data_IF_946210718840
#
_entry.id   IF_946210718840
#
_cell.length_a   1.000
_cell.length_b   1.000
_cell.length_c   1.000
_cell.angle_alpha   90.00
_cell.angle_beta   90.00
_cell.angle_gamma   90.00
#
_symmetry.space_group_name_H-M   'P 1'
#
loop_
_entity.id
_entity.type
_entity.pdbx_description
1 polymer ?
#
# COMPACT_ATOMS: atom_id res chain seq x y z
N UNK A 1 31.84 17.54 45.74
CA UNK A 1 31.50 16.03 45.83
C UNK A 1 29.99 15.63 45.92
N UNK A 2 28.90 16.17 46.28
CA UNK A 2 27.00 16.11 46.26
C UNK A 2 26.83 16.52 44.86
N UNK A 3 27.02 17.57 44.27
CA UNK A 3 26.70 18.04 43.35
C UNK A 3 27.01 17.53 41.88
N UNK A 4 28.30 16.69 41.84
CA UNK A 4 28.91 16.08 40.49
C UNK A 4 28.37 14.43 40.39
N UNK A 5 27.81 13.99 42.19
CA UNK A 5 26.97 12.76 41.86
C UNK A 5 25.63 12.54 41.61
N UNK A 6 24.81 14.07 41.82
CA UNK A 6 23.34 13.93 41.71
C UNK A 6 23.36 14.46 40.01
N UNK A 7 24.33 15.18 39.38
CA UNK A 7 24.14 15.07 37.84
C UNK A 7 24.55 13.50 37.30
N UNK A 8 25.21 13.01 37.89
CA UNK A 8 25.96 11.30 37.37
C UNK A 8 24.51 10.46 37.67
N UNK A 9 23.55 10.40 38.73
CA UNK A 9 22.51 9.63 38.83
C UNK A 9 21.52 10.00 37.74
N UNK A 10 21.07 11.57 37.68
CA UNK A 10 19.87 11.96 36.97
C UNK A 10 20.65 11.25 35.58
N UNK A 11 21.70 11.55 34.86
CA UNK A 11 22.30 11.11 33.91
C UNK A 11 21.98 9.44 33.52
N UNK A 12 22.04 8.61 34.88
CA UNK A 12 22.31 7.33 34.37
C UNK A 12 20.34 6.97 34.16
N UNK A 13 19.59 7.81 34.98
CA UNK A 13 18.10 7.31 35.36
C UNK A 13 17.53 7.52 34.04
N UNK A 14 18.25 8.61 32.93
CA UNK A 14 17.40 9.28 31.70
C UNK A 14 17.94 7.90 30.60
N UNK A 15 19.45 7.46 30.84
CA UNK A 15 19.93 6.09 29.80
C UNK A 15 18.95 4.78 30.44
N UNK A 16 18.89 4.92 31.52
CA UNK A 16 17.71 3.75 31.88
C UNK A 16 16.44 3.40 31.63
N UNK A 17 15.80 4.84 31.55
CA UNK A 17 14.52 5.27 30.99
C UNK A 17 14.42 4.84 29.38
N UNK A 18 15.03 5.62 28.70
CA UNK A 18 15.40 5.06 27.03
C UNK A 18 15.58 3.78 27.07
N UNK A 19 16.42 3.00 27.32
CA UNK A 19 16.80 1.56 27.07
C UNK A 19 15.69 0.96 27.18
N UNK A 20 14.80 0.92 28.21
CA UNK A 20 13.76 0.36 28.79
C UNK A 20 11.90 0.60 27.59
N UNK A 21 11.98 2.02 27.44
CA UNK A 21 10.98 2.33 26.61
C UNK A 21 11.64 1.12 24.93
N UNK A 22 12.87 1.24 24.59
CA UNK A 22 13.54 0.79 23.39
C UNK A 22 12.82 -0.57 23.12
N UNK A 23 13.20 -1.61 24.50
CA UNK A 23 12.93 -2.76 24.33
C UNK A 23 11.46 -2.98 24.26
N UNK A 24 10.78 -2.43 24.92
CA UNK A 24 9.16 -2.74 24.67
C UNK A 24 8.57 -2.07 23.19
N UNK A 25 9.19 -1.14 22.92
CA UNK A 25 8.62 -0.97 21.60
C UNK A 25 9.21 -1.96 20.53
N UNK A 26 10.57 -2.32 20.44
CA UNK A 26 11.16 -3.97 19.83
C UNK A 26 9.86 -5.05 19.84
N UNK A 27 9.47 -5.37 20.97
CA UNK A 27 8.87 -6.16 21.20
C UNK A 27 7.61 -6.55 20.45
N UNK A 28 6.62 -5.16 20.40
CA UNK A 28 6.00 -4.40 20.11
C UNK A 28 6.08 -4.36 18.59
N UNK A 29 6.64 -4.14 18.46
CA UNK A 29 6.85 -4.24 16.62
C UNK A 29 6.85 -5.89 16.65
N UNK A 30 7.82 -6.29 17.13
CA UNK A 30 7.93 -8.00 16.87
C UNK A 30 6.59 -8.74 16.96
N UNK A 31 5.41 -8.15 17.81
CA UNK A 31 4.25 -8.61 17.47
C UNK A 31 3.28 -8.00 16.40
N UNK A 32 3.46 -6.98 16.21
CA UNK A 32 2.74 -6.39 14.67
C UNK A 32 3.25 -6.98 13.43
N UNK A 33 4.45 -7.32 13.41
CA UNK A 33 4.76 -7.73 12.17
C UNK A 33 4.18 -9.54 12.24
N UNK A 34 4.24 -10.56 13.10
CA UNK A 34 2.95 -11.68 13.09
C UNK A 34 1.80 -11.37 13.10
N UNK A 35 1.03 -9.96 13.31
CA UNK A 35 -0.21 -10.04 13.17
C UNK A 35 -0.76 -9.35 12.24
N UNK A 36 -0.08 -8.66 11.53
CA UNK A 36 -0.20 -8.23 10.21
C UNK A 36 -0.45 -9.16 9.18
N UNK A 37 -0.58 -10.22 8.98
CA UNK A 37 -0.72 -11.62 7.82
C UNK A 37 -2.29 -12.36 8.58
N UNK A 38 -2.14 -12.27 9.80
CA UNK A 38 -3.06 -12.70 10.50
C UNK A 38 -5.07 -12.21 10.76
N UNK A 39 -4.11 -10.46 11.47
CA UNK A 39 -5.28 -9.82 12.00
C UNK A 39 -4.85 -8.85 11.47
N UNK A 40 -5.24 -7.95 10.46
CA UNK A 40 -4.75 -6.33 9.97
C UNK A 40 -5.01 -5.27 11.43
N UNK A 41 -5.95 -5.56 11.66
CA UNK A 41 -7.04 -4.58 12.75
C UNK A 41 -6.01 -4.40 13.92
N UNK A 42 -5.92 -5.78 14.70
CA UNK A 42 -5.32 -5.91 15.54
C UNK A 42 -3.96 -5.58 15.39
N UNK A 43 -3.52 -5.40 14.31
CA UNK A 43 -1.75 -5.07 14.39
C UNK A 43 -1.54 -3.63 13.89
N UNK A 44 -3.02 -2.69 13.25
CA UNK A 44 -2.81 -1.48 13.65
C UNK A 44 -3.09 -0.72 14.98
N UNK A 45 -3.75 -1.71 15.73
CA UNK A 45 -3.84 -1.45 16.91
C UNK A 45 -2.46 -1.39 17.80
N UNK A 46 -1.86 -2.47 17.61
CA UNK A 46 -0.88 -2.74 18.41
C UNK A 46 0.26 -1.89 17.90
N UNK A 47 0.12 -1.36 16.41
CA UNK A 47 1.62 -0.37 16.46
C UNK A 47 0.89 0.75 16.89
N UNK A 48 -0.27 1.32 17.04
CA UNK A 48 -0.67 2.34 17.38
C UNK A 48 -0.71 3.12 19.02
N UNK A 49 -0.43 1.36 19.83
CA UNK A 49 0.15 1.51 21.40
C UNK A 49 1.43 2.02 21.75
N UNK A 50 2.18 2.31 20.49
CA UNK A 50 3.26 2.90 20.51
C UNK A 50 2.97 4.58 20.48
N UNK A 51 3.33 4.82 21.58
CA UNK A 51 3.34 6.58 21.42
C UNK A 51 4.49 7.14 21.38
N UNK A 52 4.43 8.36 20.97
CA UNK A 52 5.36 9.33 20.48
C UNK A 52 6.78 8.51 19.50
N UNK A 53 6.28 7.93 18.59
CA UNK A 53 6.84 6.64 17.49
C UNK A 53 8.29 7.88 17.01
N UNK A 54 7.98 9.57 17.07
CA UNK A 54 8.83 10.22 16.83
C UNK A 54 10.43 10.47 17.71
N UNK A 55 10.18 9.98 18.98
CA UNK A 55 11.30 9.59 19.84
C UNK A 55 12.00 8.23 19.87
N UNK A 56 11.60 7.38 19.13
CA UNK A 56 12.12 6.04 18.96
C UNK A 56 13.33 6.31 18.37
N UNK A 57 14.65 5.82 18.79
CA UNK A 57 15.67 5.66 17.02
C UNK A 57 15.53 5.34 15.95
N UNK A 58 16.51 6.09 14.87
CA UNK A 58 16.68 5.92 13.60
C UNK A 58 15.78 4.17 13.20
N UNK A 59 16.80 3.33 13.70
CA UNK A 59 16.42 1.74 13.21
C UNK A 59 15.06 1.43 13.67
N UNK A 60 14.83 1.48 14.74
CA UNK A 60 13.14 1.19 15.92
C UNK A 60 12.19 2.57 14.54
N UNK A 61 11.91 3.60 14.65
CA UNK A 61 11.86 4.22 14.32
C UNK A 61 10.97 4.24 12.67
N UNK A 62 12.56 3.59 11.38
CA UNK A 62 12.27 3.43 10.20
C UNK A 62 11.32 2.08 10.12
N UNK A 63 11.38 1.38 11.31
CA UNK A 63 10.45 -0.45 11.28
C UNK A 63 9.36 -0.01 11.43
N UNK A 64 9.03 0.76 12.56
CA UNK A 64 7.39 1.30 12.44
C UNK A 64 6.80 2.21 11.22
N UNK A 65 7.94 2.91 10.40
CA UNK A 65 7.23 3.21 9.31
C UNK A 65 6.97 2.06 8.42
N UNK A 66 7.57 1.43 8.24
CA UNK A 66 7.92 0.27 7.30
C UNK A 66 6.91 -0.93 7.60
N UNK A 67 5.72 -1.15 9.01
CA UNK A 67 4.76 -1.92 9.53
C UNK A 67 3.69 -1.07 8.93
N UNK A 68 3.93 0.12 9.39
CA UNK A 68 2.78 1.57 8.92
C UNK A 68 2.25 1.09 7.94
N UNK A 69 3.12 1.03 6.96
CA UNK A 69 2.93 1.20 5.31
C UNK A 69 2.33 -0.29 4.89
N UNK A 70 3.22 -1.22 5.23
CA UNK A 70 2.31 -3.06 5.62
C UNK A 70 1.05 -2.81 5.71
N UNK A 71 0.66 -2.10 7.16
CA UNK A 71 -0.71 -2.62 7.33
C UNK A 71 -1.86 -1.78 6.67
N UNK A 72 -1.45 -0.39 5.98
CA UNK A 72 -2.12 0.47 5.22
C UNK A 72 -2.25 -0.38 3.99
N UNK A 73 -1.54 -1.25 3.50
CA UNK A 73 -1.76 -2.26 2.15
C UNK A 73 -2.93 -3.31 2.68
N UNK A 74 -3.11 -3.19 3.81
CA UNK A 74 -4.24 -4.98 4.28
C UNK A 74 -5.44 -3.91 4.57
N UNK A 75 -5.45 -2.56 5.13
CA UNK A 75 -6.63 -2.05 5.69
C UNK A 75 -7.06 -0.83 5.16
N UNK A 76 -6.65 -0.53 4.21
CA UNK A 76 -6.74 0.47 3.13
C UNK A 76 -6.78 1.69 4.02
N UNK A 77 -5.53 2.07 5.36
CA UNK A 77 -5.69 2.88 6.45
C UNK A 77 -4.73 4.28 6.01
N UNK A 78 -4.63 5.81 6.43
CA UNK A 78 -4.12 6.59 6.08
C UNK A 78 -2.37 6.35 6.10
N UNK A 79 -2.08 7.16 4.94
CA UNK A 79 -0.67 7.30 4.60
C UNK A 79 0.81 7.79 5.50
N UNK A 80 1.55 7.51 6.04
CA UNK A 80 2.15 8.34 7.02
C UNK A 80 2.33 9.15 6.26
N UNK A 81 2.59 10.23 7.36
CA UNK A 81 3.15 11.97 6.80
C UNK A 81 4.67 11.86 5.25
N UNK A 82 4.79 12.75 4.94
CA UNK A 82 5.97 12.52 3.75
C UNK A 82 7.68 12.17 4.53
N UNK A 83 7.62 13.66 5.57
CA UNK A 83 8.75 13.80 6.46
C UNK A 83 9.05 12.41 7.11
N UNK A 84 7.96 11.54 7.60
CA UNK A 84 8.42 10.36 8.36
C UNK A 84 8.72 9.38 7.80
N UNK A 85 8.22 9.48 6.42
CA UNK A 85 9.17 8.46 5.50
C UNK A 85 10.17 8.79 4.45
N UNK A 86 10.61 9.93 4.56
CA UNK A 86 11.77 10.40 4.24
C UNK A 86 13.08 9.96 5.45
N UNK A 87 12.52 10.34 6.98
CA UNK A 87 13.44 9.94 7.71
C UNK A 87 13.74 8.50 8.04
N UNK A 88 12.85 7.47 7.40
CA UNK A 88 12.40 6.40 7.64
C UNK A 88 13.82 5.61 6.41
N UNK A 89 13.24 6.75 5.17
CA UNK A 89 13.94 6.01 4.02
C UNK A 89 15.46 6.01 4.20
N UNK A 90 15.95 7.26 4.91
CA UNK A 90 17.29 7.80 5.47
C UNK A 90 17.73 6.64 6.28
N UNK A 91 17.33 5.78 6.88
CA UNK A 91 18.11 4.81 7.48
C UNK A 91 18.19 3.81 6.73
N UNK A 92 17.00 3.06 5.96
CA UNK A 92 17.12 2.04 4.76
C UNK A 92 17.68 2.14 3.64
N UNK A 93 18.05 3.50 3.02
CA UNK A 93 19.55 3.73 2.36
C UNK A 93 20.75 3.61 2.74
N UNK A 94 20.73 3.05 3.61
CA UNK A 94 22.44 2.47 4.24
C UNK A 94 22.49 1.37 5.05
N UNK A 95 21.33 0.68 5.57
CA UNK A 95 20.90 0.02 5.98
C UNK A 95 20.23 -1.37 5.65
N UNK A 96 19.03 -1.13 4.79
CA UNK A 96 18.14 -2.37 4.23
C UNK A 96 18.80 -2.86 3.48
N UNK A 97 18.05 -4.09 3.48
CA UNK A 97 18.21 -4.98 2.11
C UNK A 97 17.33 -4.03 0.72
N UNK A 98 17.73 -4.69 -0.32
CA UNK A 98 17.30 -3.96 -1.11
C UNK A 98 15.27 -4.15 -1.41
N UNK A 99 14.97 -4.68 -0.88
CA UNK A 99 13.78 -5.12 -1.34
C UNK A 99 13.33 -4.62 -0.05
N UNK A 100 13.83 -4.18 1.28
CA UNK A 100 13.28 -3.35 2.32
C UNK A 100 13.39 -1.56 1.47
N UNK A 101 14.41 -1.64 0.85
CA UNK A 101 14.45 0.01 0.10
C UNK A 101 13.34 0.12 -0.83
N UNK A 102 12.98 -1.20 -1.51
CA UNK A 102 12.12 -0.43 -2.34
C UNK A 102 10.82 -0.42 -2.04
N UNK A 103 10.99 -1.31 -0.98
CA UNK A 103 9.10 -1.26 -0.16
C UNK A 103 9.23 0.40 0.56
N UNK A 104 10.07 0.90 1.28
CA UNK A 104 10.37 2.56 1.56
C UNK A 104 9.91 3.42 0.90
N UNK A 105 10.51 3.12 0.02
CA UNK A 105 10.67 4.05 -1.79
C UNK A 105 8.89 4.25 -1.86
N UNK A 106 8.44 3.03 -2.27
CA UNK A 106 7.21 3.09 -2.73
C UNK A 106 6.24 3.70 -1.80
N UNK A 107 6.32 3.60 -0.32
CA UNK A 107 5.50 4.23 0.80
C UNK A 107 6.11 5.48 0.67
N UNK A 108 7.36 6.20 0.13
CA UNK A 108 7.57 7.52 0.02
C UNK A 108 6.78 8.12 -1.04
N UNK A 109 7.13 7.30 -2.44
CA UNK A 109 6.33 7.82 -3.12
C UNK A 109 4.73 7.82 -3.21
N UNK A 110 4.34 7.12 -2.54
CA UNK A 110 2.81 7.54 -2.29
C UNK A 110 2.26 8.53 -1.12
N UNK A 111 2.90 8.94 -0.82
CA UNK A 111 2.83 9.94 0.71
C UNK A 111 3.11 11.13 -0.80
N UNK A 112 4.31 11.19 -1.39
CA UNK A 112 4.33 12.54 -1.87
C UNK A 112 2.99 12.49 -3.39
N UNK A 113 2.55 11.65 -3.57
CA UNK A 113 1.07 11.31 -4.86
C UNK A 113 0.17 12.27 -3.65
N UNK A 114 0.26 11.43 -2.63
CA UNK A 114 -0.92 11.72 -1.64
C UNK A 114 -0.87 13.65 -1.28
N UNK A 115 0.10 14.03 -1.04
CA UNK A 115 0.61 15.38 -1.06
C UNK A 115 0.47 16.05 -2.41
N UNK A 116 0.23 15.49 -3.57
CA UNK A 116 0.30 16.30 -4.58
C UNK A 116 1.60 16.52 -5.51
N UNK A 117 2.55 16.10 -4.67
CA UNK A 117 3.84 16.35 -5.44
C UNK A 117 4.12 15.55 -6.68
N UNK A 118 3.73 15.37 -7.87
CA UNK A 118 3.70 13.91 -8.23
C UNK A 118 4.92 14.10 -9.29
N UNK A 119 6.02 15.11 -8.96
CA UNK A 119 6.91 15.17 -9.81
C UNK A 119 8.00 14.66 -8.79
N UNK A 120 7.84 14.57 -7.43
CA UNK A 120 8.62 13.72 -6.56
C UNK A 120 8.43 12.38 -6.44
N UNK A 121 6.87 11.88 -6.26
CA UNK A 121 6.45 11.06 -6.06
C UNK A 121 7.28 9.92 -7.77
N UNK A 122 7.16 11.19 -8.93
CA UNK A 122 7.83 10.16 -9.94
C UNK A 122 9.46 9.71 -10.01
N UNK A 123 9.92 11.03 -9.17
CA UNK A 123 11.42 10.98 -9.40
C UNK A 123 12.15 9.55 -7.83
N UNK A 124 10.98 9.43 -7.10
CA UNK A 124 10.74 8.43 -5.93
C UNK A 124 10.76 6.99 -6.54
N UNK A 125 9.88 6.65 -7.63
CA UNK A 125 9.14 5.48 -7.84
C UNK A 125 10.22 5.09 -9.15
N UNK A 126 10.90 5.95 -9.89
CA UNK A 126 12.08 5.63 -10.83
C UNK A 126 13.44 5.25 -9.98
N UNK A 127 13.70 5.71 -9.26
CA UNK A 127 14.63 5.31 -8.31
C UNK A 127 14.45 3.49 -7.31
N UNK A 128 13.08 3.73 -7.24
CA UNK A 128 12.28 2.21 -6.58
C UNK A 128 12.63 1.25 -7.59
N UNK A 129 12.42 1.88 -8.94
CA UNK A 129 12.20 0.52 -10.36
C UNK A 129 14.21 0.67 -10.84
N UNK A 130 14.90 1.29 -10.49
CA UNK A 130 16.23 1.05 -10.69
C UNK A 130 17.03 -0.25 -9.59
N UNK A 131 16.60 0.50 -8.40
CA UNK A 131 17.02 -0.72 -7.20
C UNK A 131 16.18 -2.11 -7.54
N UNK A 132 15.14 -2.06 -7.60
CA UNK A 132 14.35 -3.32 -7.78
C UNK A 132 14.44 -4.31 -9.11
N UNK A 133 14.88 -3.27 -10.49
CA UNK A 133 15.21 -4.39 -11.32
C UNK A 133 16.73 -4.70 -11.49
N UNK A 134 17.45 -4.31 -10.65
CA UNK A 134 19.33 -4.52 -10.24
C UNK A 134 19.24 -5.90 -9.64
N UNK A 135 18.19 -5.97 -8.82
CA UNK A 135 17.97 -7.23 -8.00
C UNK A 135 16.70 -7.99 -8.21
N UNK A 136 16.26 -8.39 -9.27
CA UNK A 136 15.20 -8.75 -9.58
C UNK A 136 13.72 -9.13 -9.32
N UNK A 137 13.50 -8.03 -8.35
CA UNK A 137 12.17 -8.08 -7.01
C UNK A 137 10.74 -7.65 -7.90
N UNK A 138 10.82 -8.43 -8.85
CA UNK A 138 9.43 -8.93 -9.64
C UNK A 138 8.08 -8.23 -9.19
N UNK A 139 7.67 -8.70 -8.17
CA UNK A 139 6.49 -7.71 -8.08
C UNK A 139 6.28 -6.70 -6.89
N UNK A 140 7.63 -6.01 -6.45
CA UNK A 140 7.99 -4.53 -6.38
C UNK A 140 7.99 -3.55 -7.65
N UNK A 141 8.74 -4.55 -8.82
CA UNK A 141 8.83 -3.73 -10.04
C UNK A 141 6.90 -3.72 -10.57
N UNK A 142 6.22 -4.68 -10.01
CA UNK A 142 4.85 -4.82 -10.12
C UNK A 142 4.14 -3.68 -9.88
N UNK A 143 4.21 -3.67 -8.55
CA UNK A 143 3.60 -2.36 -7.69
C UNK A 143 4.06 -0.74 -8.36
N UNK A 144 4.86 -0.82 -8.10
CA UNK A 144 5.88 0.58 -8.63
C UNK A 144 5.31 0.57 -10.19
N UNK A 145 5.45 0.19 -10.74
CA UNK A 145 4.98 0.39 -12.36
C UNK A 145 3.33 1.31 -12.11
N UNK A 146 2.27 0.03 -11.11
CA UNK A 146 0.93 0.50 -10.82
C UNK A 146 1.02 1.78 -9.96
N UNK A 147 2.08 2.17 -9.35
CA UNK A 147 1.76 3.20 -8.89
C UNK A 147 2.42 4.58 -9.98
N UNK A 148 3.21 4.29 -10.75
CA UNK A 148 3.40 4.96 -11.82
C UNK A 148 2.28 5.20 -12.86
N UNK A 149 1.77 4.06 -13.06
CA UNK A 149 0.26 3.90 -13.90
C UNK A 149 -1.07 5.12 -13.12
N UNK A 150 -1.13 4.97 -11.37
CA UNK A 150 -1.80 6.07 -10.56
C UNK A 150 -1.63 7.67 -11.20
N UNK A 151 0.40 7.80 -11.51
CA UNK A 151 0.42 9.43 -11.39
C UNK A 151 -0.14 9.85 -12.96
N UNK A 152 0.01 8.91 -13.62
CA UNK A 152 -0.60 9.18 -15.34
C UNK A 152 -1.94 9.68 -15.30
N UNK A 153 -2.90 8.61 -14.76
CA UNK A 153 -4.07 8.65 -14.20
C UNK A 153 -4.92 9.98 -13.99
N UNK A 154 -3.71 10.40 -12.54
CA UNK A 154 -3.76 12.32 -12.29
C UNK A 154 -3.61 13.42 -13.03
N UNK A 155 -3.10 12.79 -13.97
CA UNK A 155 -2.59 14.00 -15.01
C UNK A 155 -3.34 13.75 -16.15
N UNK A 156 -4.38 12.96 -16.29
CA UNK A 156 -5.32 12.55 -17.80
C UNK A 156 -4.39 11.59 -18.69
N UNK A 157 -3.24 11.28 -18.03
CA UNK A 157 -2.50 10.44 -19.48
C UNK A 157 -3.31 9.43 -19.96
N UNK A 158 -4.23 8.79 -20.14
CA UNK A 158 -4.82 7.76 -20.06
C UNK A 158 -4.10 6.90 -20.59
N UNK A 159 -3.73 6.61 -22.18
CA UNK A 159 -3.19 5.66 -22.62
C UNK A 159 -1.52 5.57 -21.88
N UNK A 160 -0.78 6.84 -21.21
CA UNK A 160 0.47 6.17 -20.63
C UNK A 160 -0.38 5.20 -19.44
N UNK A 161 -1.29 5.92 -18.86
CA UNK A 161 -1.39 4.57 -17.44
C UNK A 161 -1.90 3.60 -18.13
N UNK A 162 -2.65 3.42 -19.14
CA UNK A 162 -2.48 2.30 -19.27
C UNK A 162 -1.66 1.23 -19.57
N UNK A 163 -0.26 1.37 -20.51
CA UNK A 163 0.90 1.12 -20.74
C UNK A 163 1.60 0.46 -19.08
N UNK A 164 1.22 1.61 -18.15
CA UNK A 164 1.94 1.62 -17.35
C UNK A 164 1.10 0.12 -16.45
N UNK A 165 0.17 -0.14 -16.28
CA UNK A 165 -0.89 -1.28 -15.95
C UNK A 165 -0.55 -2.65 -16.82
N UNK A 166 -0.35 -2.29 -17.82
CA UNK A 166 -0.10 -3.28 -18.72
C UNK A 166 1.34 -4.07 -18.16
N UNK A 167 2.39 -2.84 -18.06
CA UNK A 167 3.73 -3.84 -17.43
C UNK A 167 3.49 -4.15 -16.05
N UNK A 168 2.66 -3.91 -15.12
CA UNK A 168 2.37 -4.13 -13.38
C UNK A 168 1.65 -5.53 -14.07
N UNK A 169 0.78 -5.62 -14.72
CA UNK A 169 -0.02 -6.97 -14.89
C UNK A 169 0.70 -8.05 -15.05
N UNK A 170 1.81 -7.62 -16.44
CA UNK A 170 2.82 -9.24 -16.88
C UNK A 170 3.79 -8.73 -15.51
N UNK A 171 4.24 -8.60 -14.46
CA UNK A 171 4.77 -9.12 -13.72
C UNK A 171 4.01 -9.38 -12.50
N UNK A 172 2.83 -9.20 -12.48
CA UNK A 172 2.19 -9.66 -10.70
C UNK A 172 1.79 -10.81 -12.00
N UNK A 173 1.52 -11.32 -13.18
CA UNK A 173 1.30 -12.64 -13.88
C UNK A 173 2.20 -13.11 -13.70
N UNK A 174 3.54 -13.11 -14.19
CA UNK A 174 4.83 -13.83 -14.14
C UNK A 174 4.98 -13.86 -12.54
N UNK A 175 5.19 -13.27 -11.47
CA UNK A 175 5.44 -13.82 -9.98
C UNK A 175 4.00 -14.57 -9.36
N UNK A 176 2.69 -14.74 -10.29
CA UNK A 176 1.54 -15.32 -9.66
C UNK A 176 1.05 -14.72 -8.62
N UNK A 177 1.17 -13.38 -8.44
CA UNK A 177 0.03 -12.68 -7.53
C UNK A 177 -1.22 -12.02 -7.91
N UNK A 178 -2.18 -13.34 -7.87
CA UNK A 178 -3.07 -13.35 -8.86
C UNK A 178 -3.96 -12.06 -8.17
N UNK A 179 -3.74 -11.50 -7.13
CA UNK A 179 -4.76 -10.79 -6.83
C UNK A 179 -4.46 -9.13 -7.48
N UNK A 180 -3.43 -8.47 -7.47
CA UNK A 180 -2.23 -7.52 -7.92
C UNK A 180 -2.74 -7.20 -9.61
N UNK A 181 -2.11 -8.83 -9.94
CA UNK A 181 -2.99 -8.79 -11.71
C UNK A 181 -4.23 -8.50 -11.75
N UNK A 182 -4.81 -9.21 -11.13
CA UNK A 182 -6.52 -8.79 -11.07
C UNK A 182 -7.22 -7.08 -10.81
N UNK A 183 -6.20 -6.50 -10.19
CA UNK A 183 -6.67 -5.06 -9.72
C UNK A 183 -5.85 -4.39 -11.01
N UNK A 184 -4.55 -4.55 -11.39
CA UNK A 184 -4.37 -4.02 -12.75
C UNK A 184 -4.89 -3.57 -14.13
N UNK A 185 -5.53 -5.43 -14.01
CA UNK A 185 -6.77 -5.16 -15.59
C UNK A 185 -7.44 -4.53 -15.07
N UNK A 186 -8.40 -4.36 -13.52
CA UNK A 186 -9.46 -3.58 -13.41
C UNK A 186 -8.56 -1.88 -13.52
N UNK A 187 -7.83 -1.52 -13.44
CA UNK A 187 -7.63 -0.18 -13.50
C UNK A 187 -7.43 -0.08 -15.20
N UNK A 188 -6.92 -0.97 -15.74
CA UNK A 188 -7.00 -0.90 -17.66
C UNK A 188 -8.51 -0.58 -17.79
N UNK A 189 -9.13 -1.54 -17.41
CA UNK A 189 -10.59 -1.25 -17.77
C UNK A 189 -11.17 -0.09 -17.68
N UNK A 190 -10.86 0.47 -16.61
CA UNK A 190 -11.30 2.16 -16.02
C UNK A 190 -10.80 3.03 -16.86
N UNK A 191 -9.38 3.08 -17.18
CA UNK A 191 -8.86 3.91 -18.16
C UNK A 191 -9.70 3.48 -19.56
N UNK A 192 -10.12 2.54 -20.01
CA UNK A 192 -10.71 2.69 -21.36
C UNK A 192 -11.89 3.25 -21.16
N UNK A 193 -12.55 3.26 -19.98
CA UNK A 193 -14.26 3.70 -20.05
C UNK A 193 -13.97 4.85 -19.49
N UNK A 194 -12.78 5.41 -19.34
CA UNK A 194 -12.45 7.17 -19.36
C UNK A 194 -12.48 7.53 -20.85
N UNK A 195 -12.01 6.46 -21.84
CA UNK A 195 -12.26 6.85 -22.69
C UNK A 195 -13.00 6.79 -23.87
N UNK A 196 -13.81 6.46 -22.99
CA UNK A 196 -15.35 6.31 -24.05
C UNK A 196 -15.16 4.80 -24.60
N UNK A 197 -14.21 3.91 -24.29
CA UNK A 197 -13.62 3.49 -25.33
C UNK A 197 -14.75 1.15 -24.28
N UNK A 198 -16.23 1.51 -24.17
CA UNK A 198 -16.81 0.94 -23.12
C UNK A 198 -16.64 -1.08 -23.28
N UNK A 199 -16.58 -1.21 -24.60
CA UNK A 199 -16.61 -1.94 -25.32
C UNK A 199 -15.09 -2.89 -24.56
N UNK A 200 -13.83 -2.26 -25.05
CA UNK A 200 -12.95 -3.19 -24.69
C UNK A 200 -13.06 -2.72 -22.92
N UNK A 201 -13.49 -2.05 -22.37
CA UNK A 201 -13.38 -1.61 -20.53
C UNK A 201 -14.11 -2.77 -20.36
N UNK A 202 -15.19 -3.45 -20.95
CA UNK A 202 -16.01 -4.88 -20.25
C UNK A 202 -15.08 -5.94 -20.70
N UNK A 203 -14.51 -6.13 -21.75
CA UNK A 203 -13.43 -6.88 -22.13
C UNK A 203 -12.35 -7.67 -21.13
N UNK A 204 -11.96 -6.46 -21.07
CA UNK A 204 -10.38 -6.87 -19.68
C UNK A 204 -11.89 -6.99 -18.84
N UNK A 205 -12.50 -5.89 -18.38
CA UNK A 205 -12.84 -6.34 -16.87
C UNK A 205 -13.49 -7.89 -16.80
N UNK A 206 -14.20 -8.53 -17.83
CA UNK A 206 -14.78 -9.78 -17.87
C UNK A 206 -13.37 -10.76 -17.67
N UNK A 207 -12.29 -10.15 -18.08
CA UNK A 207 -10.77 -10.92 -17.90
C UNK A 207 -10.31 -10.72 -16.11
N UNK A 208 -10.37 -10.01 -15.82
CA UNK A 208 -10.55 -9.60 -14.17
C UNK A 208 -11.17 -10.07 -13.08
N UNK A 209 -12.38 -9.90 -13.55
CA UNK A 209 -13.27 -10.89 -13.16
C UNK A 209 -13.12 -12.43 -12.99
N UNK A 210 -12.78 -13.14 -13.91
CA UNK A 210 -12.41 -14.29 -14.38
C UNK A 210 -11.31 -14.78 -13.40
N UNK A 211 -10.25 -13.87 -13.11
CA UNK A 211 -8.72 -13.97 -11.95
C UNK A 211 -9.45 -14.04 -11.08
N UNK A 212 -10.21 -12.70 -10.44
CA UNK A 212 -10.73 -12.60 -8.80
C UNK A 212 -11.47 -13.84 -8.52
N UNK A 213 -12.21 -14.28 -9.19
CA UNK A 213 -13.20 -15.66 -8.85
C UNK A 213 -12.01 -16.56 -8.77
N UNK A 214 -10.99 -16.67 -8.79
CA UNK A 214 -9.96 -17.96 -8.56
C UNK A 214 -9.30 -17.72 -6.98
N UNK A 215 -9.28 -16.35 -6.64
CA UNK A 215 -8.45 -16.01 -5.31
C UNK A 215 -9.94 -16.10 -4.59
N UNK A 216 -9.26 -15.78 -3.06
CA UNK A 216 -10.40 -15.56 -1.77
C UNK A 216 -10.58 -14.21 -1.50
N UNK A 217 -9.77 -13.18 -2.02
CA UNK A 217 -9.97 -12.18 -2.07
C UNK A 217 -10.99 -11.24 -1.95
N UNK A 218 -11.86 -10.80 -1.47
CA UNK A 218 -13.35 -10.23 -0.86
C UNK A 218 -13.00 -8.76 -1.72
N UNK A 219 -12.27 -8.06 -0.65
CA UNK A 219 -12.24 -6.93 -1.47
C UNK A 219 -11.70 -6.67 -3.37
N UNK A 220 -10.73 -7.56 -3.83
CA UNK A 220 -10.54 -7.57 -5.05
C UNK A 220 -11.91 -7.78 -6.21
N UNK A 221 -12.66 -8.57 -5.46
CA UNK A 221 -13.91 -9.54 -5.92
C UNK A 221 -14.97 -8.29 -6.26
N UNK A 222 -14.87 -7.33 -4.96
CA UNK A 222 -15.99 -6.72 -5.02
C UNK A 222 -15.67 -5.16 -5.69
N UNK A 223 -14.61 -4.96 -6.01
CA UNK A 223 -13.90 -3.68 -6.59
C UNK A 223 -14.37 -3.80 -7.89
N UNK A 224 -13.82 -5.16 -8.43
CA UNK A 224 -14.07 -5.85 -9.91
C UNK A 224 -15.66 -5.72 -10.39
N UNK A 225 -16.18 -5.99 -8.96
CA UNK A 225 -17.37 -6.27 -9.49
C UNK A 225 -18.33 -4.38 -9.40
N UNK A 226 -18.13 -3.92 -8.57
CA UNK A 226 -18.34 -2.63 -8.76
C UNK A 226 -17.94 -1.53 -10.46
N UNK A 227 -16.65 -2.17 -10.66
CA UNK A 227 -16.40 -1.82 -11.98
C UNK A 227 -16.92 -2.09 -12.89
N UNK A 228 -17.56 -3.21 -13.03
CA UNK A 228 -18.21 -4.04 -14.21
C UNK A 228 -19.70 -3.39 -14.38
N UNK A 229 -20.35 -2.93 -12.74
CA UNK A 229 -21.15 -2.80 -12.82
C UNK A 229 -21.72 -1.39 -13.23
N UNK A 230 -20.33 -0.33 -13.11
CA UNK A 230 -20.32 1.13 -13.63
C UNK A 230 -20.27 1.05 -15.49
N UNK A 231 -19.82 -0.14 -16.00
CA UNK A 231 -19.91 -0.29 -16.73
C UNK A 231 -20.87 -0.19 -17.85
N UNK A 232 -21.59 -1.42 -17.20
CA UNK A 232 -23.10 -2.03 -17.57
C UNK A 232 -23.72 -0.74 -17.37
N UNK A 233 -23.85 0.06 -16.65
CA UNK A 233 -24.56 1.36 -16.32
C UNK A 233 -24.47 2.68 -17.40
N UNK A 234 -22.33 2.83 -17.73
CA UNK A 234 -22.64 3.65 -18.89
C UNK A 234 -22.96 3.25 -20.18
N UNK A 235 -23.32 1.83 -20.47
CA UNK A 235 -23.60 1.40 -21.90
C UNK A 235 -25.65 0.92 -21.35
N UNK A 236 -26.04 1.81 -20.57
CA UNK A 236 -27.12 1.67 -20.16
C UNK A 236 -28.21 0.11 -20.25
N UNK A 237 -27.73 -0.57 -19.72
CA UNK A 237 -28.13 -2.28 -19.05
C UNK A 237 -28.03 -2.09 -18.09
N UNK A 238 -28.68 -1.82 -17.38
CA UNK A 238 -29.55 -1.22 -15.91
C UNK A 238 -29.41 -2.79 -15.42
N UNK A 239 -30.29 -3.53 -15.49
CA UNK A 239 -30.67 -4.90 -15.31
C UNK A 239 -29.36 -5.21 -14.62
N UNK A 240 -28.62 -5.17 -15.42
CA UNK A 240 -26.51 -5.95 -14.92
C UNK A 240 -26.03 -5.07 -14.54
N UNK A 241 -26.34 -4.13 -14.63
CA UNK A 241 -25.22 -2.98 -13.52
C UNK A 241 -25.57 -3.18 -12.32
N UNK A 242 -26.87 -3.44 -11.70
CA UNK A 242 -27.55 -3.06 -10.66
C UNK A 242 -27.28 -5.09 -10.13
N UNK A 243 -27.16 -5.78 -10.75
CA UNK A 243 -26.70 -7.32 -10.56
C UNK A 243 -25.24 -7.12 -9.90
N UNK A 244 -24.59 -6.21 -10.51
CA UNK A 244 -22.95 -6.83 -10.41
C UNK A 244 -22.68 -5.63 -9.32
N UNK A 245 -23.63 -4.56 -9.49
CA UNK A 245 -22.94 -3.67 -7.89
C UNK A 245 -23.82 -4.56 -6.70
N UNK A 246 -25.08 -5.05 -6.67
CA UNK A 246 -25.23 -5.55 -5.55
C UNK A 246 -24.41 -7.08 -5.03
N UNK A 247 -23.91 -7.39 -5.58
CA UNK A 247 -23.00 -8.31 -5.94
C UNK A 247 -21.65 -7.78 -5.56
N UNK A 248 -21.09 -6.86 -5.47
CA UNK A 248 -20.08 -5.78 -5.06
C UNK A 248 -20.79 -5.10 -3.60
N UNK A 249 -21.67 -4.90 -3.50
CA UNK A 249 -22.59 -4.75 -1.92
C UNK A 249 -22.14 -5.50 -1.07
N UNK A 250 -23.18 -6.67 -1.25
CA UNK A 250 -23.08 -7.93 -0.52
C UNK A 250 -21.53 -8.46 -0.26
N UNK A 251 -20.34 -8.45 -0.88
CA UNK A 251 -19.49 -9.03 -0.76
C UNK A 251 -18.56 -7.96 0.09
N UNK A 252 -18.76 -6.63 -0.23
CA UNK A 252 -17.95 -5.94 0.92
C UNK A 252 -19.32 -5.95 2.71
N UNK A 253 -20.33 -5.91 2.61
CA UNK A 253 -20.83 -6.38 3.75
C UNK A 253 -20.45 -7.49 4.61
N UNK A 254 -19.70 -8.80 3.79
CA UNK A 254 -19.31 -10.12 5.09
C UNK A 254 -18.19 -9.79 5.34
N UNK A 255 -17.92 -8.54 5.60
CA UNK A 255 -16.26 -7.99 6.10
C UNK A 255 -16.42 -6.66 7.31
N UNK A 256 -18.17 -6.23 7.34
CA UNK A 256 -18.13 -5.14 7.86
C UNK A 256 -19.69 -5.47 8.32
N UNK A 257 -20.24 -6.26 9.00
CA UNK A 257 -21.33 -6.42 9.95
C UNK A 257 -21.89 -5.28 10.42
N UNK A 258 -21.14 -4.44 11.32
CA UNK A 258 -21.53 -3.84 12.23
C UNK A 258 -21.60 -2.22 11.63
N UNK A 259 -21.49 -2.26 10.28
CA UNK A 259 -21.78 -0.83 10.34
C UNK A 259 -23.43 -0.48 9.48
N UNK A 260 -24.34 -1.25 9.39
CA UNK A 260 -25.67 -1.60 8.87
C UNK A 260 -26.52 -1.56 10.26
N UNK A 261 -26.70 -0.33 11.20
CA UNK A 261 -27.80 -0.90 11.96
C UNK A 261 -28.70 0.65 12.19
#
# INVERSE_FOLDING_TARGET
MRKSIAIIITSILVLSGCNKQQSVSDRLLNEVEKAIAINPDSASNLLNSISSPEKLDDKTFARWCMLSGKITDEIFNSILPTYQLERAYDWYSSHGSPDEQVQILIYLGRSYFADGDYDKAMSIYTNALDIAGKNKLNNLIGYTYDYIGDLYREKFMRTEAIKRYEIAAEYFKKEKNTDSYACALRDIGREYAEMDSLSHALHILIIADSVANKTKNIEVTASINNALGNIYAMQNKYDKAEKYLLKALLTGREKMPDYVA
#
